data_IF_653325533350
#
_entry.id   IF_653325533350
#
_cell.length_a   1.000
_cell.length_b   1.000
_cell.length_c   1.000
_cell.angle_alpha   90.00
_cell.angle_beta   90.00
_cell.angle_gamma   90.00
#
_symmetry.space_group_name_H-M   'P 1'
#
loop_
_entity.id
_entity.type
_entity.pdbx_description
1 polymer ?
#
# COMPACT_ATOMS: atom_id res chain seq x y z
N UNK A 1 71.23 12.30 -34.33
CA UNK A 1 69.47 12.53 -35.12
C UNK A 1 69.00 12.17 -33.50
N UNK A 2 68.01 13.41 -32.74
CA UNK A 2 67.95 13.44 -31.51
C UNK A 2 66.73 12.67 -32.05
N UNK A 3 65.77 12.40 -31.06
CA UNK A 3 64.09 11.41 -30.79
C UNK A 3 63.92 12.01 -29.54
N UNK A 4 63.13 13.39 -29.62
CA UNK A 4 62.52 13.98 -28.40
C UNK A 4 61.32 14.63 -29.09
N UNK A 5 60.49 13.65 -29.36
CA UNK A 5 58.81 14.31 -29.73
C UNK A 5 57.69 13.30 -30.18
N UNK A 6 57.79 12.66 -28.88
CA UNK A 6 56.69 11.84 -28.38
C UNK A 6 56.19 12.16 -26.98
N UNK A 7 56.76 12.99 -25.75
CA UNK A 7 55.87 13.15 -24.95
C UNK A 7 55.05 14.72 -24.67
N UNK A 8 55.23 15.10 -25.86
CA UNK A 8 53.98 16.38 -25.83
C UNK A 8 52.80 16.21 -26.43
N UNK A 9 52.85 15.05 -27.35
CA UNK A 9 51.39 14.74 -27.86
C UNK A 9 50.41 14.43 -26.86
N UNK A 10 51.17 13.51 -25.87
CA UNK A 10 50.58 12.85 -24.93
C UNK A 10 50.00 13.89 -23.90
N UNK A 11 50.53 14.69 -23.65
CA UNK A 11 50.12 16.02 -22.27
C UNK A 11 48.81 16.74 -22.96
N UNK A 12 48.53 17.23 -24.92
CA UNK A 12 47.49 17.92 -24.93
C UNK A 12 46.19 16.65 -24.89
N UNK A 13 46.70 15.57 -25.10
CA UNK A 13 45.27 14.76 -25.16
C UNK A 13 44.67 14.57 -23.04
N UNK A 14 44.97 15.10 -22.50
CA UNK A 14 44.86 14.85 -20.82
C UNK A 14 43.96 16.56 -20.23
N UNK A 15 43.66 17.50 -21.37
CA UNK A 15 43.22 18.73 -21.38
C UNK A 15 41.80 19.14 -21.28
N UNK A 16 41.13 17.61 -21.47
CA UNK A 16 39.77 17.20 -21.43
C UNK A 16 38.64 16.98 -20.25
N UNK A 17 39.49 16.90 -19.20
CA UNK A 17 38.89 16.00 -17.96
C UNK A 17 38.30 16.45 -16.79
N UNK A 18 38.15 18.38 -17.47
CA UNK A 18 37.31 19.55 -16.22
C UNK A 18 35.87 20.13 -17.41
N UNK A 19 35.28 19.40 -17.92
CA UNK A 19 34.05 19.33 -18.08
C UNK A 19 33.16 18.73 -16.71
N UNK A 20 33.23 19.43 -16.06
CA UNK A 20 32.09 19.39 -15.05
C UNK A 20 30.32 19.69 -15.86
N UNK A 21 30.12 18.26 -15.73
CA UNK A 21 28.80 17.76 -16.90
C UNK A 21 27.67 18.79 -15.54
N UNK A 22 27.09 19.92 -15.99
CA UNK A 22 26.33 20.75 -15.46
C UNK A 22 24.66 20.05 -15.92
N UNK A 23 24.37 19.00 -15.46
CA UNK A 23 22.89 18.47 -15.37
C UNK A 23 21.68 19.49 -14.66
N UNK A 24 21.65 20.40 -15.90
CA UNK A 24 20.54 20.95 -15.62
C UNK A 24 19.52 20.07 -15.01
N UNK A 25 18.96 19.69 -14.45
CA UNK A 25 17.90 18.62 -13.36
C UNK A 25 17.26 20.23 -14.13
N UNK A 26 16.08 20.07 -14.37
CA UNK A 26 14.67 20.86 -14.46
C UNK A 26 13.62 20.55 -13.15
N UNK A 27 13.68 21.69 -12.42
CA UNK A 27 12.96 21.55 -11.00
C UNK A 27 11.80 20.35 -11.02
N UNK A 28 11.75 19.18 -10.22
CA UNK A 28 10.70 18.17 -10.63
C UNK A 28 9.44 18.66 -10.29
N UNK A 29 8.04 18.65 -11.03
CA UNK A 29 6.68 19.42 -10.72
C UNK A 29 6.49 19.14 -9.17
N UNK A 30 5.89 19.94 -8.93
CA UNK A 30 5.00 19.78 -7.42
C UNK A 30 4.38 18.56 -7.15
N UNK A 31 4.36 17.68 -5.97
CA UNK A 31 3.78 16.32 -5.58
C UNK A 31 2.15 17.14 -5.67
N UNK A 32 1.71 16.78 -6.57
CA UNK A 32 -0.22 17.30 -6.45
C UNK A 32 -1.05 15.18 -6.59
N UNK A 33 -0.29 14.24 -6.03
CA UNK A 33 -0.42 13.21 -6.04
C UNK A 33 -2.21 12.70 -5.06
N UNK A 34 -3.10 12.16 -5.49
CA UNK A 34 -4.58 12.12 -4.96
C UNK A 34 -4.43 10.88 -3.95
N UNK A 35 -5.29 11.47 -3.22
CA UNK A 35 -5.51 11.05 -1.46
C UNK A 35 -7.07 10.43 -1.84
N UNK A 36 -7.91 10.02 -0.87
CA UNK A 36 -8.83 10.02 -0.13
C UNK A 36 -9.29 9.33 1.49
N UNK A 37 -9.58 9.79 2.45
CA UNK A 37 -9.97 9.35 3.18
C UNK A 37 -11.53 8.45 3.39
N UNK A 38 -11.02 7.41 2.92
CA UNK A 38 -12.88 6.48 3.06
C UNK A 38 -12.95 6.64 5.00
N UNK A 39 -14.77 6.62 4.51
CA UNK A 39 -15.60 6.30 5.92
C UNK A 39 -17.16 5.63 5.23
N UNK A 40 -17.43 5.87 6.26
CA UNK A 40 -19.17 5.00 5.93
C UNK A 40 -19.89 6.01 5.28
N UNK A 41 -19.64 7.17 4.81
CA UNK A 41 -19.89 8.17 4.15
C UNK A 41 -20.25 8.13 2.74
N UNK A 42 -18.31 7.99 2.08
CA UNK A 42 -18.29 7.83 0.90
C UNK A 42 -17.92 6.44 0.31
N UNK A 43 -17.65 4.94 1.32
CA UNK A 43 -17.04 4.37 0.55
C UNK A 43 -18.18 3.48 -0.53
N UNK A 44 -19.06 3.76 -0.67
CA UNK A 44 -20.39 3.23 -1.72
C UNK A 44 -20.25 3.82 -2.97
N UNK A 45 -19.68 5.19 -2.60
CA UNK A 45 -19.88 5.73 -4.03
C UNK A 45 -18.19 5.64 -4.54
N UNK A 46 -17.46 5.20 -3.82
CA UNK A 46 -16.17 5.06 -4.50
C UNK A 46 -15.53 3.44 -4.09
N UNK A 47 -16.69 2.60 -4.61
CA UNK A 47 -16.77 1.12 -4.49
C UNK A 47 -15.57 0.66 -5.76
N UNK A 48 -14.49 0.09 -5.24
CA UNK A 48 -13.82 -1.08 -6.07
C UNK A 48 -14.83 -2.26 -6.68
N UNK A 49 -15.01 -1.92 -8.00
CA UNK A 49 -16.15 -3.18 -8.75
C UNK A 49 -14.67 -4.33 -8.81
N UNK A 50 -15.71 -5.87 -8.30
CA UNK A 50 -14.70 -6.88 -8.28
C UNK A 50 -13.98 -7.28 -7.55
N UNK A 51 -13.55 -6.78 -6.01
CA UNK A 51 -12.57 -6.46 -5.30
C UNK A 51 -12.92 -7.33 -3.96
N UNK A 52 -12.65 -8.58 -3.96
CA UNK A 52 -13.27 -9.39 -2.66
C UNK A 52 -12.61 -8.49 -1.28
N UNK A 53 -11.77 -7.72 -1.29
CA UNK A 53 -11.22 -7.34 -0.30
C UNK A 53 -12.23 -6.12 0.59
N UNK A 54 -12.49 -4.96 -1.10
CA UNK A 54 -13.37 -4.02 -0.75
C UNK A 54 -14.91 -4.21 0.02
N UNK A 55 -14.92 -5.76 -0.54
CA UNK A 55 -16.22 -5.93 -0.44
C UNK A 55 -16.72 -7.01 1.65
N UNK A 56 -15.52 -7.07 1.83
CA UNK A 56 -15.24 -7.23 3.00
C UNK A 56 -15.07 -6.11 3.90
N UNK A 57 -14.70 -4.63 3.71
CA UNK A 57 -14.75 -4.09 4.24
C UNK A 57 -15.96 -3.17 3.89
N UNK A 58 -16.91 -3.15 3.19
CA UNK A 58 -18.42 -2.37 3.57
C UNK A 58 -19.09 -3.72 4.45
N UNK A 59 -18.54 -4.95 4.78
CA UNK A 59 -19.56 -5.65 5.50
C UNK A 59 -18.82 -5.22 6.83
N UNK A 60 -17.86 -4.62 7.22
CA UNK A 60 -17.14 -4.35 8.29
C UNK A 60 -17.56 -2.77 9.05
N UNK A 61 -17.70 -2.76 10.60
CA UNK A 61 -17.15 -1.52 10.91
C UNK A 61 -16.29 -0.85 10.85
N UNK A 62 -16.21 0.43 10.30
CA UNK A 62 -15.11 1.31 9.05
C UNK A 62 -14.79 2.78 10.07
N UNK A 63 -13.99 3.12 10.07
CA UNK A 63 -13.30 4.63 10.38
C UNK A 63 -12.59 5.39 9.22
N UNK A 64 -12.80 6.59 9.16
CA UNK A 64 -12.23 7.42 8.14
C UNK A 64 -10.41 6.86 8.82
N UNK A 65 -9.36 7.02 7.94
CA UNK A 65 -7.76 6.97 8.35
C UNK A 65 -7.67 8.44 8.73
N UNK A 66 -5.94 8.56 9.19
CA UNK A 66 -5.29 9.94 9.60
C UNK A 66 -4.47 9.54 8.26
N UNK A 67 -4.14 10.65 7.43
CA UNK A 67 -3.37 10.58 6.02
C UNK A 67 -2.65 11.95 6.80
N UNK A 68 -1.26 12.48 6.44
CA UNK A 68 -0.24 13.17 6.78
C UNK A 68 0.34 13.10 5.40
N UNK A 69 0.53 14.43 4.83
CA UNK A 69 0.96 14.65 3.86
C UNK A 69 2.09 15.82 3.83
N UNK A 70 3.57 15.03 4.31
CA UNK A 70 4.60 16.25 3.97
C UNK A 70 5.23 16.29 2.89
N UNK A 71 5.37 17.06 1.79
CA UNK A 71 5.97 17.34 0.69
C UNK A 71 5.17 16.38 -0.40
N UNK A 72 6.29 15.58 -0.82
CA UNK A 72 5.89 14.10 -1.70
C UNK A 72 6.27 12.91 -0.99
N UNK A 73 6.00 13.38 0.43
CA UNK A 73 5.86 11.73 1.67
C UNK A 73 4.47 12.09 2.20
N UNK A 74 3.86 10.42 1.98
CA UNK A 74 2.57 10.39 2.80
C UNK A 74 2.70 9.46 3.94
N UNK A 75 1.87 9.76 5.16
CA UNK A 75 1.88 8.46 6.18
C UNK A 75 0.37 8.48 6.27
N UNK A 76 -0.38 7.12 6.01
CA UNK A 76 -1.61 6.32 6.53
C UNK A 76 -1.81 5.77 7.85
N UNK A 77 -1.94 6.17 8.46
CA UNK A 77 -2.56 5.18 10.02
C UNK A 77 -3.64 5.28 10.27
N UNK A 78 -3.97 4.54 10.86
CA UNK A 78 -5.31 3.79 11.99
C UNK A 78 -4.96 4.32 13.73
N UNK A 79 -6.46 4.78 13.96
CA UNK A 79 -6.15 4.72 15.29
C UNK A 79 -6.58 3.54 15.93
N UNK A 80 -6.23 3.37 17.36
CA UNK A 80 -6.67 2.46 18.48
C UNK A 80 -6.82 0.84 18.02
N UNK A 81 -5.13 0.68 16.97
CA UNK A 81 -5.42 -0.55 17.08
C UNK A 81 -6.22 -1.53 15.39
N UNK A 82 -7.28 -0.66 15.23
CA UNK A 82 -7.56 -1.11 14.20
C UNK A 82 -7.02 -1.38 12.96
N UNK A 83 -7.29 -1.67 11.93
CA UNK A 83 -6.79 -2.52 10.77
C UNK A 83 -6.80 -1.78 9.30
N UNK A 84 -5.96 -1.23 9.15
CA UNK A 84 -5.55 -0.26 7.72
C UNK A 84 -5.38 -0.86 6.67
N UNK A 85 -6.51 -0.53 5.45
CA UNK A 85 -6.80 -1.06 4.17
C UNK A 85 -6.61 -0.01 3.05
N UNK A 86 -5.89 -0.58 2.14
CA UNK A 86 -5.61 0.67 0.84
C UNK A 86 -6.08 0.41 -0.13
N UNK A 87 -6.72 1.01 -1.11
CA UNK A 87 -7.65 0.79 -2.50
C UNK A 87 -6.85 1.57 -3.93
N UNK A 88 -6.93 1.36 -4.80
CA UNK A 88 -6.92 2.22 -5.28
C UNK A 88 -8.07 2.23 -6.64
N UNK A 89 -8.30 2.62 -7.97
CA UNK A 89 -9.01 2.26 -8.71
C UNK A 89 -9.64 0.65 -9.13
N UNK A 90 -8.62 0.00 -9.39
CA UNK A 90 -8.58 -1.30 -9.87
C UNK A 90 -7.87 -2.58 -8.89
N UNK A 91 -7.94 -1.86 -7.55
CA UNK A 91 -6.84 -2.87 -6.29
C UNK A 91 -7.13 -2.65 -5.28
N UNK A 92 -6.62 -3.28 -4.30
CA UNK A 92 -6.26 -3.04 -2.87
C UNK A 92 -5.54 -4.06 -2.12
N UNK A 93 -5.34 -3.67 -0.88
CA UNK A 93 -4.01 -4.36 -0.38
C UNK A 93 -4.58 -3.78 1.41
N UNK A 94 -4.52 -4.97 2.35
CA UNK A 94 -4.53 -5.29 3.87
C UNK A 94 -3.28 -4.71 4.19
N UNK A 95 -3.32 -3.62 5.11
CA UNK A 95 -1.38 -3.50 5.87
C UNK A 95 -1.42 -3.45 6.93
N UNK A 96 -3.03 -3.73 7.99
CA UNK A 96 -2.92 -4.24 9.22
C UNK A 96 -2.70 -3.27 9.73
N UNK A 97 -2.40 -3.43 11.32
CA UNK A 97 -2.26 -2.53 12.34
C UNK A 97 -1.23 -1.58 12.69
N UNK A 98 -0.57 -1.39 11.23
CA UNK A 98 1.04 -0.72 10.74
C UNK A 98 0.68 0.54 10.22
N UNK A 99 1.01 1.61 10.71
CA UNK A 99 0.99 3.12 9.29
C UNK A 99 1.65 2.30 8.17
N UNK A 100 1.05 2.70 7.04
CA UNK A 100 1.44 2.77 5.67
C UNK A 100 2.20 4.25 5.41
N UNK A 101 3.52 4.07 5.06
CA UNK A 101 4.42 5.30 4.60
C UNK A 101 4.25 4.91 3.06
N UNK A 102 4.87 6.08 2.37
CA UNK A 102 4.88 6.28 0.20
C UNK A 102 5.32 7.25 0.57
N UNK A 103 5.73 7.49 -1.20
CA UNK A 103 6.34 8.76 -2.04
C UNK A 103 5.16 8.58 -3.21
N UNK A 104 5.54 10.31 -2.92
CA UNK A 104 4.30 10.49 -4.45
C UNK A 104 5.48 10.75 -5.49
N UNK A 105 5.39 9.80 -6.79
CA UNK A 105 6.09 10.06 -7.93
C UNK A 105 6.03 11.60 -8.88
N UNK A 106 6.72 12.54 -8.69
CA UNK A 106 6.16 14.17 -9.03
C UNK A 106 5.77 14.20 -10.47
N UNK A 107 6.47 13.08 -11.84
CA UNK A 107 6.56 13.19 -13.17
C UNK A 107 4.93 12.09 -12.86
N UNK A 108 4.41 11.24 -12.67
CA UNK A 108 3.96 9.97 -12.89
C UNK A 108 2.42 10.39 -12.13
N UNK A 109 2.97 11.57 -11.01
CA UNK A 109 1.70 11.71 -9.83
C UNK A 109 0.83 10.47 -9.35
N UNK A 110 1.52 9.52 -8.84
CA UNK A 110 1.06 8.14 -8.28
C UNK A 110 1.51 8.13 -6.99
N UNK A 111 1.17 7.29 -6.22
CA UNK A 111 1.55 7.31 -4.98
C UNK A 111 2.64 6.03 -5.22
N UNK A 112 3.85 5.48 -4.58
CA UNK A 112 4.67 4.86 -4.17
C UNK A 112 4.72 4.02 -2.96
N UNK A 113 4.29 3.11 -2.64
CA UNK A 113 3.60 2.59 -1.08
C UNK A 113 4.30 0.59 -0.99
N UNK A 114 5.10 0.67 0.06
CA UNK A 114 5.22 -0.82 0.07
C UNK A 114 3.73 -1.28 1.09
N UNK A 115 3.36 -2.58 0.67
CA UNK A 115 2.05 -3.29 0.99
C UNK A 115 2.52 -4.45 1.53
N UNK A 116 4.17 -4.68 1.84
CA UNK A 116 4.50 -5.90 2.81
C UNK A 116 4.66 -7.32 1.10
N UNK A 117 4.29 -6.89 0.09
CA UNK A 117 4.78 -8.15 -0.77
C UNK A 117 5.63 -7.15 -2.19
N UNK A 118 6.47 -5.95 -1.51
CA UNK A 118 7.14 -4.96 -2.11
C UNK A 118 6.06 -3.73 -2.63
N UNK A 119 7.20 -2.59 -3.27
CA UNK A 119 6.49 -1.14 -3.54
C UNK A 119 5.80 -1.39 -4.91
N UNK A 120 4.45 -0.88 -4.39
CA UNK A 120 3.14 -0.92 -5.98
C UNK A 120 3.00 0.50 -5.86
N UNK A 121 2.21 0.95 -6.95
CA UNK A 121 2.01 2.44 -7.51
C UNK A 121 0.59 2.54 -7.22
N UNK A 122 -0.12 3.69 -6.96
CA UNK A 122 -0.94 3.55 -6.85
C UNK A 122 -1.73 4.94 -7.53
N UNK A 123 -2.30 5.12 -8.40
CA UNK A 123 -3.16 6.54 -8.78
C UNK A 123 -3.99 6.94 -7.77
N UNK A 124 -4.43 6.93 -7.01
CA UNK A 124 -5.43 7.56 -5.84
C UNK A 124 -5.49 6.50 -4.78
N UNK A 125 -4.40 7.04 -3.42
CA UNK A 125 -4.13 6.21 -2.44
C UNK A 125 -5.45 6.46 -1.56
N UNK A 126 -6.64 5.58 -1.55
CA UNK A 126 -7.66 5.60 -0.67
C UNK A 126 -7.16 4.59 0.47
N UNK A 127 -7.62 5.79 1.46
CA UNK A 127 -7.22 4.62 3.04
C UNK A 127 -8.59 4.55 4.13
N UNK A 128 -8.81 3.02 4.69
CA UNK A 128 -9.85 3.09 5.19
C UNK A 128 -9.01 2.02 6.48
N UNK A 129 -10.19 2.62 7.90
CA UNK A 129 -9.55 2.13 8.89
C UNK A 129 -10.69 0.85 9.11
N UNK A 130 -10.35 -0.90 9.54
CA UNK A 130 -11.29 -1.44 10.03
C UNK A 130 -11.34 -1.67 11.40
N UNK A 131 -12.34 -1.81 12.10
CA UNK A 131 -12.23 -2.02 13.43
C UNK A 131 -12.34 -3.42 13.33
N UNK A 132 -10.94 -4.04 14.45
CA UNK A 132 -11.02 -5.45 15.36
C UNK A 132 -12.50 -5.47 15.59
N UNK A 133 -13.60 -6.24 15.41
CA UNK A 133 -14.74 -7.07 16.00
C UNK A 133 -13.78 -7.77 17.11
N UNK A 134 -13.72 -7.32 18.27
CA UNK A 134 -13.24 -8.39 19.36
C UNK A 134 -14.54 -9.09 19.61
N UNK A 135 -15.08 -10.27 18.97
CA UNK A 135 -16.05 -10.70 19.43
C UNK A 135 -15.70 -11.37 20.85
N UNK A 136 -16.31 -10.67 21.92
CA UNK A 136 -16.26 -11.32 23.50
C UNK A 136 -17.44 -12.44 23.16
N UNK A 137 -17.22 -13.31 22.97
CA UNK A 137 -18.07 -14.54 23.25
C UNK A 137 -18.71 -14.69 24.33
N UNK A 138 -19.37 -13.84 25.00
CA UNK A 138 -20.08 -14.33 26.39
C UNK A 138 -21.12 -15.63 26.29
N UNK A 139 -20.55 -16.50 27.02
CA UNK A 139 -21.25 -17.89 27.03
C UNK A 139 -22.52 -18.03 26.96
N UNK A 140 -23.37 -17.15 27.25
CA UNK A 140 -24.71 -16.95 27.66
C UNK A 140 -25.60 -17.00 26.07
N UNK A 141 -24.95 -16.56 24.95
CA UNK A 141 -24.69 -16.17 23.65
C UNK A 141 -25.69 -17.19 22.92
N UNK A 142 -26.84 -17.94 22.16
CA UNK A 142 -26.47 -19.11 21.98
C UNK A 142 -26.09 -19.53 20.07
N UNK A 143 -25.45 -18.80 19.79
CA UNK A 143 -24.75 -18.57 18.70
C UNK A 143 -23.36 -18.90 19.27
N UNK A 144 -22.94 -19.23 20.34
CA UNK A 144 -21.29 -19.77 20.88
C UNK A 144 -21.36 -21.04 20.58
N UNK A 145 -22.54 -22.08 20.45
CA UNK A 145 -22.71 -23.10 20.22
C UNK A 145 -22.46 -23.70 18.92
N UNK A 146 -23.21 -22.87 18.13
CA UNK A 146 -22.36 -22.83 16.76
C UNK A 146 -21.35 -22.75 16.24
N UNK A 147 -20.35 -21.47 16.82
CA UNK A 147 -19.25 -21.52 16.74
C UNK A 147 -17.96 -22.10 17.26
N UNK A 148 -18.42 -23.12 18.25
CA UNK A 148 -17.82 -24.36 19.25
C UNK A 148 -17.59 -25.29 18.46
N UNK A 149 -19.09 -25.39 17.16
CA UNK A 149 -19.20 -26.37 16.94
C UNK A 149 -18.37 -26.25 15.60
N UNK A 150 -18.32 -24.98 14.98
CA UNK A 150 -17.31 -25.00 13.82
C UNK A 150 -16.31 -24.96 14.10
N UNK A 151 -15.38 -24.39 14.47
CA UNK A 151 -14.15 -24.80 15.28
C UNK A 151 -13.57 -25.83 15.71
N UNK A 152 -14.64 -26.72 16.30
CA UNK A 152 -14.07 -28.41 16.77
C UNK A 152 -14.04 -28.99 15.61
N UNK A 153 -14.66 -28.84 14.49
CA UNK A 153 -14.97 -29.70 13.02
C UNK A 153 -13.77 -30.05 12.24
N UNK A 154 -13.14 -30.95 12.71
CA UNK A 154 -11.96 -30.92 11.71
C UNK A 154 -12.80 -31.43 10.09
N UNK A 155 -11.72 -31.35 9.37
CA UNK A 155 -12.09 -31.60 7.68
C UNK A 155 -12.21 -32.61 7.08
N UNK A 156 -11.52 -33.96 8.52
CA UNK A 156 -11.68 -34.92 8.07
C UNK A 156 -13.37 -35.94 8.26
N UNK A 157 -14.04 -35.07 8.68
CA UNK A 157 -15.33 -35.62 9.21
C UNK A 157 -16.43 -35.00 8.29
N UNK A 158 -16.18 -33.97 7.41
CA UNK A 158 -17.42 -34.11 6.33
C UNK A 158 -17.02 -34.73 5.28
N UNK A 159 -15.41 -35.51 5.37
CA UNK A 159 -15.89 -36.42 4.16
C UNK A 159 -16.10 -37.52 4.07
N UNK A 160 -16.44 -38.40 5.48
CA UNK A 160 -17.09 -39.21 6.11
C UNK A 160 -18.64 -39.55 6.21
N UNK A 161 -18.97 -38.22 6.10
CA UNK A 161 -20.17 -37.70 6.23
C UNK A 161 -21.20 -37.93 4.77
N UNK A 162 -20.49 -37.55 3.75
CA UNK A 162 -20.85 -37.57 2.75
C UNK A 162 -20.52 -38.60 1.34
N UNK A 163 -20.11 -39.59 2.18
CA UNK A 163 -19.80 -41.19 1.35
C UNK A 163 -21.05 -42.07 1.88
N UNK A 164 -21.80 -41.44 2.67
CA UNK A 164 -23.14 -42.95 3.10
C UNK A 164 -24.04 -42.05 2.46
N UNK A 165 -24.69 -42.57 1.08
CA UNK A 165 -25.56 -43.03 0.19
C UNK A 165 -25.53 -43.55 -0.85
#
# INVERSE_FOLDING_TARGET
MKLYSFPFLLAAILKFSEACLVIRYSKPPACACKTLKLDSSNIKENQVKENELYDLVLLSVIKSPEILIDDCSVQVRCEGGSELYIFDTDKGSKIGEYSLDGFCDPYQQHWMVDTGNGMEQYKELKGVCVLKETVICLPTDPATLLIAYSNDLDSFELRQGLYVR
#
